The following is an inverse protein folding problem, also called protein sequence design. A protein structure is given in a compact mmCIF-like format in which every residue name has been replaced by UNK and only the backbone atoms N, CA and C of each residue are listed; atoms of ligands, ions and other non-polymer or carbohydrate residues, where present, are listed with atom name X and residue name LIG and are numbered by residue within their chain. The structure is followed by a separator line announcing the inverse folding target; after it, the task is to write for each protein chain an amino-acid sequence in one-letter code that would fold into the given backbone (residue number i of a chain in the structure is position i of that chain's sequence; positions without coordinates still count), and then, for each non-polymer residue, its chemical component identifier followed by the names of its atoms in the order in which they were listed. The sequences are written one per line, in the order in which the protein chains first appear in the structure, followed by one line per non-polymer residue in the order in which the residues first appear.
data_IF_777593304976
#
_entry.id   IF_777593304976
#
_cell.length_a   1.000
_cell.length_b   1.000
_cell.length_c   1.000
_cell.angle_alpha   90.00
_cell.angle_beta   90.00
_cell.angle_gamma   90.00
#
_symmetry.space_group_name_H-M   'P 1'
#
loop_
_entity.id
_entity.type
_entity.pdbx_description
1 polymer ?
#
# COMPACT_ATOMS: atom_id res chain seq x y z
N UNK A 1 -19.75 10.44 22.75
CA UNK A 1 -18.86 10.56 22.34
C UNK A 1 -18.16 10.33 21.63
N UNK A 2 -18.54 10.39 21.14
CA UNK A 2 -17.51 10.74 20.54
C UNK A 2 -16.58 11.07 20.54
N UNK A 3 -15.92 11.84 21.54
CA UNK A 3 -15.40 12.29 21.99
C UNK A 3 -14.43 11.46 22.22
N UNK A 4 -14.38 10.73 23.00
CA UNK A 4 -13.73 9.61 23.09
C UNK A 4 -12.91 8.91 22.06
N UNK A 5 -14.01 8.77 20.91
CA UNK A 5 -13.58 8.11 19.66
C UNK A 5 -13.06 8.67 19.47
N UNK A 6 -13.23 10.22 19.13
CA UNK A 6 -12.09 11.14 18.06
C UNK A 6 -10.84 11.25 19.30
N UNK A 7 -10.63 10.63 20.37
CA UNK A 7 -9.20 11.03 20.83
C UNK A 7 -8.64 9.96 20.26
N UNK A 8 -9.00 8.49 20.06
CA UNK A 8 -8.22 7.47 20.12
C UNK A 8 -8.26 7.44 18.64
N UNK A 9 -8.79 8.27 17.84
CA UNK A 9 -8.44 8.75 16.34
C UNK A 9 -7.09 9.29 16.18
N UNK A 10 -6.90 10.35 16.93
CA UNK A 10 -5.83 10.91 16.68
C UNK A 10 -4.72 10.48 17.53
N UNK A 11 -5.18 9.53 18.39
CA UNK A 11 -3.75 8.83 18.85
C UNK A 11 -3.51 7.69 17.88
N UNK A 12 -4.20 7.05 17.31
CA UNK A 12 -4.02 6.31 16.09
C UNK A 12 -3.18 7.00 14.86
N UNK A 13 -3.74 7.87 14.81
CA UNK A 13 -3.32 8.69 14.29
C UNK A 13 -1.69 9.02 14.02
N UNK A 14 -1.43 9.49 15.22
CA UNK A 14 -0.08 9.53 15.91
C UNK A 14 1.21 8.71 15.59
N UNK A 15 0.49 7.72 16.45
CA UNK A 15 1.30 6.38 17.00
C UNK A 15 1.59 5.51 15.87
N UNK A 16 0.33 5.16 15.49
CA UNK A 16 0.01 3.92 13.78
C UNK A 16 -0.17 5.01 12.57
N UNK A 17 0.46 4.43 12.18
CA UNK A 17 0.91 4.92 10.58
C UNK A 17 -0.03 3.87 9.94
N UNK A 18 -0.87 4.49 9.61
CA UNK A 18 -2.41 3.14 8.77
C UNK A 18 -1.96 3.31 7.19
N UNK A 19 -1.86 1.81 7.26
CA UNK A 19 -1.22 1.51 5.85
C UNK A 19 -2.72 2.06 4.98
N UNK A 20 -2.34 2.42 3.82
CA UNK A 20 -2.81 2.57 2.58
C UNK A 20 -2.54 2.78 0.94
N UNK A 21 -3.62 2.34 0.03
CA UNK A 21 -3.69 2.38 -0.65
C UNK A 21 -4.10 2.94 -1.90
N UNK A 22 -3.36 3.71 -2.47
CA UNK A 22 -4.11 4.80 -3.41
C UNK A 22 -3.61 4.55 -4.95
N UNK A 23 -5.11 4.44 -5.66
CA UNK A 23 -5.05 4.12 -7.42
C UNK A 23 -4.95 5.42 -7.83
N UNK A 24 -4.74 6.03 -8.57
CA UNK A 24 -5.06 7.44 -9.62
C UNK A 24 -4.39 7.51 -10.66
N UNK A 25 -5.26 7.30 -11.64
CA UNK A 25 -4.38 7.10 -13.09
C UNK A 25 -3.07 6.30 -13.35
N UNK A 26 -2.88 4.88 -13.50
CA UNK A 26 -2.29 4.31 -13.66
C UNK A 26 -1.04 4.29 -12.77
N UNK A 27 -1.12 4.79 -11.12
CA UNK A 27 -0.52 5.18 -10.06
C UNK A 27 -0.64 4.66 -9.00
N UNK A 28 0.03 3.63 -8.23
CA UNK A 28 -0.12 3.63 -7.30
C UNK A 28 0.55 3.38 -6.11
N UNK A 29 -0.14 4.25 -4.80
CA UNK A 29 0.57 4.62 -3.82
C UNK A 29 0.16 3.76 -2.47
N UNK A 30 1.56 3.08 -2.29
CA UNK A 30 1.30 2.34 -1.19
C UNK A 30 1.71 2.66 -0.21
N UNK A 31 1.23 3.06 1.08
CA UNK A 31 1.59 3.85 2.63
C UNK A 31 1.87 2.85 3.57
N UNK A 32 3.25 2.65 4.50
CA UNK A 32 3.64 1.78 5.58
C UNK A 32 2.94 0.30 5.39
N UNK A 33 3.36 -0.34 4.31
CA UNK A 33 3.43 -1.39 3.71
C UNK A 33 4.87 -1.62 5.00
N UNK A 34 4.62 -3.49 5.45
CA UNK A 34 5.68 -3.97 5.77
C UNK A 34 7.08 -4.09 4.64
N UNK A 35 6.91 -4.67 4.09
CA UNK A 35 7.82 -5.38 2.93
C UNK A 35 7.72 -5.20 1.61
N UNK A 36 8.27 -5.17 0.84
CA UNK A 36 7.91 -5.68 -0.49
C UNK A 36 8.58 -7.50 -0.75
N UNK A 37 7.50 -8.07 -0.88
CA UNK A 37 7.62 -9.63 -1.34
C UNK A 37 8.47 -10.00 -2.29
N UNK A 38 7.53 -9.32 -3.78
CA UNK A 38 8.67 -9.73 -4.84
C UNK A 38 8.31 -8.30 -5.43
N UNK A 39 8.77 -8.57 -6.95
CA UNK A 39 8.39 -7.57 -7.82
C UNK A 39 9.42 -8.49 -9.19
N UNK A 40 8.04 -8.02 -10.21
CA UNK A 40 8.08 -8.18 -11.63
C UNK A 40 7.34 -7.16 -13.07
N UNK A 41 7.51 -7.27 -13.60
CA UNK A 41 7.34 -5.62 -14.22
C UNK A 41 5.49 -6.32 -14.62
N UNK A 42 5.12 -7.63 -14.04
CA UNK A 42 3.81 -8.22 -14.23
C UNK A 42 3.01 -8.29 -12.99
N UNK A 43 3.84 -8.50 -11.88
CA UNK A 43 3.63 -8.98 -10.64
C UNK A 43 4.53 -8.21 -9.40
N UNK A 44 3.28 -7.31 -8.65
CA UNK A 44 4.06 -7.44 -7.57
C UNK A 44 3.20 -7.65 -6.10
N UNK A 45 4.16 -8.39 -5.44
CA UNK A 45 3.77 -8.72 -3.72
C UNK A 45 4.11 -8.07 -2.64
N UNK A 46 3.02 -6.91 -2.03
CA UNK A 46 3.55 -5.92 -0.94
C UNK A 46 2.98 -7.01 0.18
N UNK A 47 3.60 -6.85 1.36
CA UNK A 47 2.64 -7.49 2.61
C UNK A 47 2.20 -6.39 4.13
N UNK A 48 1.48 -6.25 4.90
CA UNK A 48 0.85 -5.63 5.76
C UNK A 48 0.86 -6.42 6.33
N UNK A 49 2.20 -6.47 8.37
CA UNK A 49 1.15 -7.36 8.68
C UNK A 49 1.04 -8.92 8.49
N UNK A 50 -0.31 -9.41 8.79
CA UNK A 50 -0.09 -10.81 7.96
C UNK A 50 -1.05 -10.92 6.89
N UNK A 51 -1.14 -9.83 6.16
CA UNK A 51 -1.53 -9.99 4.75
C UNK A 51 -1.10 -9.79 3.87
N UNK A 52 -1.79 -10.02 2.47
CA UNK A 52 -0.60 -10.35 1.56
C UNK A 52 -1.27 -9.12 0.54
N UNK A 53 -0.70 -8.37 -0.47
CA UNK A 53 -1.33 -7.98 -1.19
C UNK A 53 -0.81 -8.20 -3.15
N UNK A 54 -0.98 -8.62 -3.88
CA UNK A 54 -0.62 -8.71 -5.02
C UNK A 54 -1.31 -7.76 -6.30
N UNK A 55 -0.70 -7.29 -6.75
CA UNK A 55 -0.73 -6.13 -7.76
C UNK A 55 -0.27 -6.62 -9.29
N UNK A 56 -1.15 -6.73 -9.89
CA UNK A 56 -0.83 -7.31 -11.33
C UNK A 56 -1.06 -6.64 -12.26
N UNK A 57 -0.41 -6.48 -13.24
CA UNK A 57 -0.66 -5.58 -14.99
C UNK A 57 0.38 -6.32 -15.59
N UNK A 58 0.83 -4.96 -16.27
CA UNK A 58 1.98 -4.85 -17.15
C UNK A 58 2.77 -3.91 -17.59
N UNK A 59 4.04 -3.77 -17.77
CA UNK A 59 5.01 -2.51 -17.68
C UNK A 59 4.70 -2.14 -16.44
N UNK A 60 5.07 -2.90 -15.19
CA UNK A 60 5.19 -2.45 -13.92
C UNK A 60 6.38 -1.97 -13.49
N UNK A 61 6.39 -0.95 -12.87
CA UNK A 61 7.72 -0.03 -12.53
C UNK A 61 7.47 0.61 -10.88
N UNK A 62 8.50 0.03 -9.84
CA UNK A 62 8.55 0.85 -8.76
C UNK A 62 9.00 1.98 -9.27
N UNK A 63 8.29 3.17 -9.30
CA UNK A 63 8.92 4.24 -9.79
C UNK A 63 9.64 4.90 -8.73
N UNK A 64 9.12 4.97 -7.24
CA UNK A 64 10.13 5.94 -6.28
C UNK A 64 9.66 4.88 -4.70
N UNK A 65 10.96 4.59 -3.83
CA UNK A 65 10.83 3.75 -3.26
C UNK A 65 11.63 4.92 -1.86
N UNK A 66 10.75 4.86 -1.18
CA UNK A 66 10.54 5.68 0.31
C UNK A 66 10.73 4.43 1.12
N UNK A 67 10.96 4.90 2.27
CA UNK A 67 11.23 4.36 3.73
C UNK A 67 9.64 3.54 4.30
N UNK A 68 8.85 4.38 3.73
CA UNK A 68 7.69 3.79 4.38
C UNK A 68 6.34 3.83 2.94
N UNK A 69 7.22 4.00 2.37
CA UNK A 69 5.92 4.41 0.78
C UNK A 69 6.18 3.98 -0.14
N UNK A 70 5.76 3.58 -1.79
CA UNK A 70 6.43 2.93 -2.46
C UNK A 70 5.55 3.51 -3.98
N UNK A 71 5.53 4.26 -4.84
CA UNK A 71 4.74 4.34 -5.67
C UNK A 71 4.83 3.34 -7.15
N UNK A 72 4.22 2.68 -7.44
CA UNK A 72 4.03 1.77 -8.70
C UNK A 72 3.31 2.54 -10.03
N UNK A 73 4.12 2.76 -11.03
CA UNK A 73 3.36 2.90 -11.95
C UNK A 73 3.20 1.60 -13.28
N UNK A 74 2.61 1.99 -14.43
CA UNK A 74 2.57 0.94 -15.81
C UNK A 74 0.91 1.19 -15.53
N UNK A 75 0.77 -0.21 -16.28
CA UNK A 75 -0.77 -0.98 -16.82
C UNK A 75 -1.39 -1.59 -15.31
N UNK A 76 -1.99 -1.07 -14.37
CA UNK A 76 -2.22 -1.80 -13.35
C UNK A 76 -3.92 -2.16 -13.58
N UNK A 77 -3.53 -3.79 -13.46
CA UNK A 77 -4.78 -4.52 -14.03
C UNK A 77 -5.60 -4.90 -12.80
N UNK A 78 -5.16 -5.03 -11.66
CA UNK A 78 -5.67 -5.91 -10.51
C UNK A 78 -5.33 -5.64 -8.99
N UNK A 79 -5.61 -5.80 -8.12
CA UNK A 79 -5.56 -5.48 -6.52
C UNK A 79 -5.85 -6.99 -6.39
N UNK A 80 -5.17 -7.84 -5.36
CA UNK A 80 -5.55 -8.65 -4.90
C UNK A 80 -5.24 -8.88 -3.61
N UNK A 81 -5.99 -9.17 -2.62
CA UNK A 81 -6.28 -9.57 -1.00
C UNK A 81 -5.71 -11.23 -0.34
N UNK A 82 -5.02 -11.24 0.08
CA UNK A 82 -4.89 -12.60 0.74
C UNK A 82 -4.91 -12.48 2.16
N UNK A 83 -5.28 -13.14 2.84
CA UNK A 83 -4.84 -12.99 4.21
C UNK A 83 -3.97 -14.49 4.76
#
# INVERSE_FOLDING_TARGET
MKKLKLVRSIDNYINDKKFSILYKNNKLDIINYTKIMDFSDTKISISYLDSKYIITGTNLVISKMLEEEVLITGNIEGISFNK
#
